data_IF_569893518056
#
_entry.id   IF_569893518056
#
_cell.length_a   1.000
_cell.length_b   1.000
_cell.length_c   1.000
_cell.angle_alpha   90.00
_cell.angle_beta   90.00
_cell.angle_gamma   90.00
#
_symmetry.space_group_name_H-M   'P 1'
#
loop_
_entity.id
_entity.type
_entity.pdbx_description
1 polymer ?
#
# COMPACT_ATOMS: atom_id res chain seq x y z
N UNK A 1 -19.83 24.70 -5.12
CA UNK A 1 -19.85 24.31 -3.96
C UNK A 1 -21.92 24.96 -3.43
N UNK A 2 -22.54 23.94 -2.44
CA UNK A 2 -23.93 24.14 -2.18
C UNK A 2 -23.46 25.27 -1.06
N UNK A 3 -24.22 26.55 -1.01
CA UNK A 3 -24.01 27.23 0.14
C UNK A 3 -25.56 27.73 1.05
N UNK A 4 -25.56 27.38 1.95
CA UNK A 4 -26.89 27.39 3.07
C UNK A 4 -26.78 28.71 3.92
N UNK A 5 -27.49 29.45 3.30
CA UNK A 5 -27.65 30.71 4.29
C UNK A 5 -28.30 30.43 5.98
N UNK A 6 -27.47 30.99 6.92
CA UNK A 6 -28.17 30.75 8.25
C UNK A 6 -29.07 32.69 9.07
N UNK A 7 -29.79 32.30 9.87
CA UNK A 7 -30.01 33.53 10.42
C UNK A 7 -29.36 33.16 12.15
N UNK A 8 -29.52 34.64 12.44
CA UNK A 8 -29.78 34.76 14.14
C UNK A 8 -30.58 33.57 14.69
N UNK A 9 -29.21 32.68 15.79
CA UNK A 9 -30.07 31.92 16.56
C UNK A 9 -29.99 30.37 15.57
N UNK A 10 -29.50 30.22 14.61
CA UNK A 10 -29.60 29.24 14.31
C UNK A 10 -28.11 28.13 14.11
N UNK A 11 -28.18 26.97 14.58
CA UNK A 11 -27.00 26.17 14.81
C UNK A 11 -27.42 24.81 13.98
N UNK A 12 -26.22 24.99 13.37
CA UNK A 12 -25.70 23.51 12.55
C UNK A 12 -24.74 22.26 13.78
N UNK A 13 -24.72 21.00 13.30
CA UNK A 13 -24.14 20.48 13.40
C UNK A 13 -22.52 20.04 12.45
N UNK A 14 -21.40 20.04 13.05
CA UNK A 14 -20.28 19.49 12.14
C UNK A 14 -20.38 18.14 11.72
N UNK A 15 -20.33 18.30 10.68
CA UNK A 15 -20.05 17.14 10.03
C UNK A 15 -18.68 16.14 10.63
N UNK A 16 -18.91 14.99 10.93
CA UNK A 16 -18.12 13.91 11.81
C UNK A 16 -16.61 14.13 10.82
N UNK A 17 -15.51 14.29 11.37
CA UNK A 17 -14.19 14.29 11.48
C UNK A 17 -14.08 15.72 10.38
N UNK A 18 -14.88 16.60 10.64
CA UNK A 18 -14.60 18.11 9.60
C UNK A 18 -14.11 19.30 10.82
N UNK A 19 -13.77 20.28 10.73
CA UNK A 19 -13.26 21.12 11.18
C UNK A 19 -13.71 22.68 10.97
N UNK A 20 -14.31 23.27 11.24
CA UNK A 20 -14.93 24.89 10.87
C UNK A 20 -13.94 25.19 10.65
N UNK A 21 -14.21 25.97 9.84
CA UNK A 21 -13.10 27.49 9.03
C UNK A 21 -14.06 28.46 8.76
N UNK A 22 -13.73 29.22 9.73
CA UNK A 22 -14.57 31.10 9.22
C UNK A 22 -13.68 31.94 8.27
N UNK A 23 -14.25 32.26 7.41
CA UNK A 23 -13.49 33.14 5.87
C UNK A 23 -14.39 34.14 5.77
N UNK A 24 -14.13 35.23 6.04
CA UNK A 24 -14.86 36.60 6.10
C UNK A 24 -16.72 36.10 6.41
N UNK A 25 -17.47 35.94 5.62
CA UNK A 25 -18.98 35.51 5.89
C UNK A 25 -19.22 34.35 6.11
N UNK A 26 -18.24 33.45 5.66
CA UNK A 26 -18.83 32.49 5.10
C UNK A 26 -17.72 31.26 6.32
N UNK A 27 -18.74 30.41 6.27
CA UNK A 27 -17.92 28.61 7.26
C UNK A 27 -18.12 27.43 6.06
N UNK A 28 -16.50 27.02 6.08
CA UNK A 28 -16.04 26.10 5.75
C UNK A 28 -15.95 24.87 6.36
N UNK A 29 -16.35 23.70 6.15
CA UNK A 29 -16.33 22.62 6.74
C UNK A 29 -14.78 21.85 6.02
N UNK A 30 -14.08 21.86 6.67
CA UNK A 30 -12.69 21.39 5.95
C UNK A 30 -12.67 19.63 6.97
N UNK A 31 -12.31 18.78 5.93
CA UNK A 31 -11.42 18.21 6.93
C UNK A 31 -10.05 17.73 7.12
N UNK A 32 -9.64 17.54 7.96
CA UNK A 32 -7.80 17.63 8.27
C UNK A 32 -7.52 15.61 8.58
N UNK A 33 -7.14 15.24 7.44
CA UNK A 33 -6.24 14.13 7.47
C UNK A 33 -4.82 14.43 7.37
N UNK A 34 -4.48 13.52 8.68
CA UNK A 34 -2.42 13.50 8.73
C UNK A 34 -1.85 12.48 7.56
N UNK A 35 -0.25 12.52 7.69
CA UNK A 35 0.77 12.24 6.60
C UNK A 35 0.24 10.52 6.96
N UNK A 36 -0.02 9.55 6.49
CA UNK A 36 -0.01 8.29 6.96
C UNK A 36 -1.88 7.68 6.95
N UNK A 37 -2.24 8.50 7.15
CA UNK A 37 -4.00 8.41 7.46
C UNK A 37 -4.61 7.37 6.41
N UNK A 38 -5.31 6.22 6.70
CA UNK A 38 -5.87 4.95 5.81
C UNK A 38 -7.45 6.01 5.26
N UNK A 39 -7.48 6.15 4.02
CA UNK A 39 -8.74 7.20 3.71
C UNK A 39 -9.10 5.91 2.35
N UNK A 40 -10.45 5.41 2.46
CA UNK A 40 -11.58 5.23 1.23
C UNK A 40 -12.03 6.39 0.61
N UNK A 41 -12.37 6.28 -0.45
CA UNK A 41 -13.73 6.86 -1.12
C UNK A 41 -15.27 7.06 -0.31
N UNK A 42 -15.48 7.89 -0.63
CA UNK A 42 -17.38 8.17 0.09
C UNK A 42 -18.44 7.68 -0.88
N UNK A 43 -17.82 7.43 -2.58
CA UNK A 43 -18.64 6.82 -3.22
C UNK A 43 -18.75 5.37 -3.80
N UNK A 44 -17.33 4.78 -3.19
CA UNK A 44 -17.40 3.18 -3.32
C UNK A 44 -16.32 2.75 -2.30
N UNK A 45 -16.30 1.79 -2.28
CA UNK A 45 -15.31 0.75 -0.91
C UNK A 45 -14.55 0.39 -2.03
N UNK A 46 -14.52 0.22 -3.59
CA UNK A 46 -13.30 0.04 -4.21
C UNK A 46 -12.02 0.66 -4.33
N UNK A 47 -11.93 1.65 -3.22
CA UNK A 47 -10.75 2.59 -3.26
C UNK A 47 -10.51 3.15 -2.01
N UNK A 48 -9.21 2.52 -1.64
CA UNK A 48 -8.58 2.34 -0.35
C UNK A 48 -6.73 3.10 -0.15
N UNK A 49 -6.73 4.12 0.41
CA UNK A 49 -5.13 4.20 0.17
C UNK A 49 -4.69 4.68 1.22
N UNK A 50 -3.43 4.82 1.69
CA UNK A 50 -2.44 5.39 2.43
C UNK A 50 -2.18 6.69 2.32
N UNK A 51 -2.87 8.39 2.96
CA UNK A 51 -2.64 9.05 2.53
C UNK A 51 -1.21 9.66 2.83
N UNK A 52 -1.29 10.43 1.82
CA UNK A 52 0.35 11.47 1.78
C UNK A 52 0.21 12.64 1.90
N UNK A 53 0.86 13.60 2.90
CA UNK A 53 0.53 14.55 2.44
C UNK A 53 1.60 15.40 1.52
N UNK A 54 0.88 16.63 1.10
CA UNK A 54 1.95 17.10 0.13
C UNK A 54 2.51 18.54 0.68
N UNK A 55 3.53 18.07 1.55
CA UNK A 55 4.14 19.58 2.39
C UNK A 55 4.37 20.62 1.65
N UNK A 56 4.98 20.63 0.50
CA UNK A 56 5.12 22.06 -0.43
C UNK A 56 4.15 22.48 -1.23
N UNK A 57 2.75 21.98 -0.99
CA UNK A 57 1.42 23.18 -1.23
C UNK A 57 0.79 22.47 -0.17
N UNK A 58 0.51 22.95 0.90
CA UNK A 58 -0.35 23.27 1.52
C UNK A 58 -2.08 23.34 1.58
N UNK A 59 -2.28 24.22 0.46
CA UNK A 59 -3.38 24.27 -0.35
C UNK A 59 -4.09 23.19 -1.54
N UNK A 60 -3.43 22.11 -1.68
CA UNK A 60 -3.51 21.45 -2.49
C UNK A 60 -4.41 20.09 -2.26
N UNK A 61 -5.36 20.01 -3.04
CA UNK A 61 -6.97 19.35 -2.52
C UNK A 61 -6.84 18.00 -2.81
N UNK A 62 -5.57 17.60 -3.74
CA UNK A 62 -5.86 16.46 -4.22
C UNK A 62 -5.77 15.25 -3.06
N UNK A 63 -6.11 14.13 -3.20
CA UNK A 63 -5.35 12.85 -2.19
C UNK A 63 -4.11 12.28 -2.62
N UNK A 64 -2.85 12.71 -2.53
CA UNK A 64 -1.33 12.42 -2.67
C UNK A 64 -2.05 10.65 -1.63
N UNK A 65 -0.53 9.39 -1.92
CA UNK A 65 -0.84 8.66 -1.42
C UNK A 65 -0.08 7.90 -1.96
N UNK A 66 0.73 7.27 -0.41
CA UNK A 66 1.94 6.29 -0.36
C UNK A 66 1.54 4.73 -1.74
N UNK A 67 0.30 4.19 -1.04
CA UNK A 67 -0.20 3.30 -1.95
C UNK A 67 -1.91 3.46 -2.31
N UNK A 68 -2.02 2.69 -3.04
CA UNK A 68 -3.45 2.51 -3.39
C UNK A 68 -4.33 1.49 -4.15
N UNK A 69 -5.18 1.12 -3.22
CA UNK A 69 -5.96 0.04 -4.07
C UNK A 69 -6.71 0.46 -4.86
N UNK A 70 -6.89 0.79 -5.94
CA UNK A 70 -8.10 0.80 -7.01
C UNK A 70 -8.13 0.31 -8.22
N UNK A 71 -9.08 0.35 -9.10
CA UNK A 71 -9.52 -0.17 -10.10
C UNK A 71 -8.97 -1.94 -9.87
N UNK A 72 -9.34 -2.68 -9.00
CA UNK A 72 -8.63 -4.16 -8.57
C UNK A 72 -6.97 -3.98 -8.51
N UNK A 73 -6.24 -2.85 -8.49
CA UNK A 73 -5.06 -3.27 -8.22
C UNK A 73 -4.06 -2.66 -7.31
N UNK A 74 -3.24 -2.86 -7.02
CA UNK A 74 -2.17 -1.71 -5.98
C UNK A 74 -1.27 -1.32 -6.40
N UNK A 75 -1.69 0.23 -6.68
CA UNK A 75 -0.45 0.93 -6.80
C UNK A 75 0.45 2.03 -6.15
N UNK A 76 1.63 2.07 -6.23
CA UNK A 76 2.95 2.25 -5.10
C UNK A 76 3.24 3.75 -5.81
N UNK A 77 3.14 4.72 -5.04
CA UNK A 77 3.88 5.77 -5.52
C UNK A 77 5.45 6.00 -5.54
N UNK A 78 5.81 6.39 -6.27
CA UNK A 78 7.18 6.46 -6.05
C UNK A 78 7.72 8.07 -5.32
N UNK A 79 8.89 8.42 -4.76
CA UNK A 79 9.23 9.67 -4.52
C UNK A 79 9.17 10.99 -5.73
N UNK A 80 9.53 10.32 -6.75
CA UNK A 80 9.36 11.06 -7.97
C UNK A 80 7.94 11.28 -8.59
N UNK A 81 6.68 10.64 -8.23
CA UNK A 81 6.14 10.54 -8.92
C UNK A 81 5.11 10.34 -7.56
N UNK A 82 4.26 11.72 -8.08
CA UNK A 82 3.56 12.76 -6.86
C UNK A 82 1.67 11.41 -7.59
N UNK A 83 1.52 10.47 -7.64
CA UNK A 83 0.02 10.22 -8.08
C UNK A 83 -0.72 10.80 -6.81
N UNK A 84 -2.16 10.48 -7.16
CA UNK A 84 -3.30 11.03 -6.16
C UNK A 84 -4.74 10.37 -6.56
N UNK A 85 -5.57 10.13 -5.50
CA UNK A 85 -6.81 9.88 -5.88
C UNK A 85 -7.77 10.30 -5.15
N UNK A 86 -8.22 11.18 -5.99
CA UNK A 86 -9.73 12.13 -6.07
C UNK A 86 -8.75 13.28 -5.26
N UNK A 87 -10.41 13.89 -4.19
CA UNK A 87 -10.17 15.16 -3.77
C UNK A 87 -10.31 14.82 -2.17
N UNK A 88 -9.57 15.63 -1.39
CA UNK A 88 -10.10 15.59 0.33
C UNK A 88 -11.46 15.75 0.34
N UNK A 89 -12.06 16.45 -0.30
CA UNK A 89 -14.06 16.48 -0.13
C UNK A 89 -14.70 15.16 0.23
N UNK A 90 -13.97 14.39 -1.05
CA UNK A 90 -14.60 12.71 -1.29
C UNK A 90 -14.31 12.00 -0.93
N UNK A 91 -13.48 12.11 0.47
CA UNK A 91 -12.78 10.81 1.12
C UNK A 91 -13.56 10.77 2.90
N UNK A 92 -13.00 9.51 3.39
CA UNK A 92 -12.94 9.62 4.72
C UNK A 92 -11.83 8.90 5.46
N UNK A 93 -11.97 8.44 6.94
CA UNK A 93 -11.44 7.03 7.47
C UNK A 93 -12.42 5.97 6.78
N UNK A 94 -11.22 5.50 6.83
CA UNK A 94 -11.11 3.67 6.51
C UNK A 94 -11.51 3.03 7.91
N UNK A 95 -12.91 1.94 7.95
CA UNK A 95 -12.70 1.36 8.47
C UNK A 95 -12.31 0.64 9.28
N UNK A 96 -12.35 -0.25 10.18
CA UNK A 96 -11.14 -1.76 10.29
C UNK A 96 -10.91 -2.55 9.23
N UNK A 97 -12.03 -2.81 8.89
CA UNK A 97 -12.37 -3.99 7.85
C UNK A 97 -11.47 -3.31 6.34
N UNK A 98 -11.67 -2.18 6.38
CA UNK A 98 -11.34 -1.34 5.09
C UNK A 98 -9.69 -1.43 4.81
N UNK A 99 -9.23 -0.69 6.56
CA UNK A 99 -7.67 -0.91 6.17
C UNK A 99 -7.13 -2.47 6.33
N UNK A 100 -7.35 -3.20 7.00
CA UNK A 100 -7.50 -4.52 6.59
C UNK A 100 -7.30 -5.32 5.07
N UNK A 101 -8.10 -5.07 4.55
CA UNK A 101 -8.50 -4.98 3.14
C UNK A 101 -7.30 -4.93 2.31
N UNK A 102 -7.07 -3.49 2.93
CA UNK A 102 -6.05 -3.26 1.65
C UNK A 102 -4.73 -3.73 2.39
N UNK A 103 -4.10 -3.82 3.73
CA UNK A 103 -3.20 -4.73 4.56
C UNK A 103 -3.04 -6.53 3.46
N UNK A 104 -4.19 -6.97 3.35
CA UNK A 104 -4.21 -7.80 2.99
C UNK A 104 -4.16 -7.86 1.48
N UNK A 105 -4.40 -6.69 0.36
CA UNK A 105 -4.08 -6.74 -0.79
C UNK A 105 -2.30 -6.37 -0.91
N UNK A 106 -2.08 -5.41 -0.01
CA UNK A 106 -0.49 -4.86 0.30
C UNK A 106 0.21 -6.50 0.47
N UNK A 107 -0.06 -7.14 1.11
CA UNK A 107 0.58 -8.48 1.52
C UNK A 107 0.43 -9.42 0.23
N UNK A 108 -0.62 -9.89 -0.88
CA UNK A 108 -0.58 -10.12 -1.52
C UNK A 108 0.36 -9.67 -2.41
N UNK A 109 0.72 -8.33 -2.54
CA UNK A 109 1.40 -8.28 -3.78
C UNK A 109 3.12 -7.66 -2.88
N UNK A 110 3.20 -8.53 -1.88
CA UNK A 110 4.50 -8.67 -1.22
C UNK A 110 5.08 -7.25 -0.56
N UNK A 111 3.80 -6.28 -0.50
CA UNK A 111 4.45 -5.02 0.34
C UNK A 111 3.51 -4.83 1.60
N UNK A 112 4.32 -4.12 2.14
CA UNK A 112 4.10 -4.02 4.01
C UNK A 112 4.24 -2.68 4.13
N UNK A 113 3.53 -2.20 4.99
CA UNK A 113 3.37 -0.46 5.75
C UNK A 113 4.11 -0.52 6.57
N UNK A 114 5.51 0.46 6.27
CA UNK A 114 6.57 0.91 7.35
C UNK A 114 5.59 2.28 8.46
N UNK A 115 5.02 1.99 8.86
CA UNK A 115 4.55 3.23 9.71
C UNK A 115 5.55 4.07 10.56
N UNK A 116 6.47 2.85 11.05
CA UNK A 116 7.54 4.69 11.73
C UNK A 116 8.31 5.56 10.51
N UNK A 117 8.67 4.49 9.43
CA UNK A 117 9.65 5.70 8.26
C UNK A 117 8.28 6.42 7.26
N UNK A 118 7.31 5.64 7.52
CA UNK A 118 5.75 6.41 6.45
C UNK A 118 6.40 6.02 5.03
N UNK A 119 6.44 4.54 4.68
CA UNK A 119 6.74 3.98 3.61
C UNK A 119 6.11 2.97 3.30
N UNK A 120 6.15 2.71 2.02
CA UNK A 120 5.67 0.96 1.76
C UNK A 120 6.72 0.47 1.38
N UNK A 121 6.94 -0.66 1.48
CA UNK A 121 8.80 -1.65 2.10
C UNK A 121 8.25 -2.73 1.54
N UNK A 122 9.11 -3.52 0.20
CA UNK A 122 8.58 -5.34 0.27
C UNK A 122 8.57 -5.97 1.30
N UNK A 123 8.18 -7.00 1.38
CA UNK A 123 8.12 -8.26 2.72
C UNK A 123 9.45 -9.15 2.46
N UNK A 124 9.64 -9.43 1.60
CA UNK A 124 11.39 -9.89 0.57
C UNK A 124 12.34 -9.07 0.75
N UNK A 125 13.81 -9.14 1.17
CA UNK A 125 14.96 -8.90 0.61
C UNK A 125 14.96 -9.12 -1.13
N UNK A 126 15.51 -7.48 -1.38
CA UNK A 126 15.70 -7.72 -2.85
C UNK A 126 17.50 -7.21 -2.74
N UNK A 127 18.60 -8.59 -3.26
CA UNK A 127 19.82 -8.03 -3.14
C UNK A 127 19.81 -6.91 -4.15
N UNK A 128 21.45 -6.26 -3.82
CA UNK A 128 21.57 -5.04 -4.42
C UNK A 128 22.65 -5.90 -5.45
N UNK A 129 23.22 -4.92 -6.66
CA UNK A 129 24.66 -5.17 -7.40
C UNK A 129 25.39 -5.85 -6.44
N UNK A 130 26.18 -7.20 -6.47
CA UNK A 130 27.28 -7.40 -6.04
C UNK A 130 26.87 -8.48 -4.44
N UNK A 131 25.37 -7.82 -4.07
CA UNK A 131 25.37 -8.92 -2.69
C UNK A 131 24.91 -10.54 -3.45
N UNK A 132 25.60 -11.40 -2.77
CA UNK A 132 25.71 -13.00 -1.84
C UNK A 132 23.85 -13.05 -1.98
N UNK A 133 23.01 -14.14 -2.87
CA UNK A 133 22.00 -14.33 -2.52
C UNK A 133 21.85 -15.97 -2.61
N UNK A 134 20.66 -16.60 -1.98
CA UNK A 134 20.68 -17.85 -2.43
C UNK A 134 19.24 -18.02 -3.12
N UNK A 135 19.26 -19.09 -4.06
CA UNK A 135 17.85 -19.16 -4.99
C UNK A 135 17.54 -20.83 -4.62
N UNK A 136 16.71 -20.98 -5.01
CA UNK A 136 16.06 -22.90 -5.65
C UNK A 136 16.22 -23.45 -6.72
N UNK A 137 16.42 -24.11 -7.07
CA UNK A 137 16.94 -24.59 -8.61
C UNK A 137 15.70 -25.19 -9.07
N UNK A 138 15.75 -25.67 -10.39
CA UNK A 138 14.25 -26.41 -10.68
C UNK A 138 14.36 -27.66 -10.16
N UNK A 139 15.81 -27.96 -9.53
CA UNK A 139 15.66 -29.13 -8.68
C UNK A 139 15.64 -29.41 -7.15
N UNK A 140 14.59 -28.38 -6.95
CA UNK A 140 14.52 -28.11 -5.33
C UNK A 140 16.04 -27.71 -5.11
N UNK A 141 16.99 -27.92 -5.08
CA UNK A 141 18.05 -27.58 -4.32
C UNK A 141 18.57 -26.54 -4.20
N UNK A 142 19.04 -25.82 -3.30
CA UNK A 142 19.48 -24.30 -2.71
C UNK A 142 20.60 -24.03 -3.60
N UNK A 143 20.67 -22.93 -4.01
CA UNK A 143 22.21 -23.15 -4.46
C UNK A 143 22.51 -21.22 -4.25
N UNK A 144 23.49 -20.95 -4.46
CA UNK A 144 23.93 -19.39 -4.28
C UNK A 144 25.12 -18.56 -5.54
N UNK A 145 24.53 -17.28 -5.64
CA UNK A 145 24.67 -16.24 -6.84
C UNK A 145 25.34 -15.21 -6.06
N UNK A 146 25.51 -14.38 -6.66
CA UNK A 146 26.06 -12.67 -6.86
C UNK A 146 25.44 -12.37 -7.47
N UNK A 147 24.41 -11.31 -7.27
CA UNK A 147 23.54 -10.78 -8.10
C UNK A 147 24.25 -9.45 -8.82
N UNK A 148 23.85 -9.56 -9.97
CA UNK A 148 24.58 -9.05 -11.06
C UNK A 148 23.52 -8.87 -11.65
N UNK A 149 23.16 -7.21 -12.27
CA UNK A 149 21.59 -7.05 -13.61
C UNK A 149 21.68 -7.68 -14.56
N UNK A 150 21.28 -9.07 -14.56
CA UNK A 150 21.35 -10.48 -15.25
C UNK A 150 19.96 -10.36 -15.52
N UNK A 151 19.59 -10.87 -17.06
CA UNK A 151 18.06 -11.62 -17.06
C UNK A 151 17.46 -12.71 -16.02
N UNK A 152 18.73 -13.44 -15.82
CA UNK A 152 18.76 -14.28 -14.97
C UNK A 152 18.71 -13.93 -13.03
N UNK A 153 19.72 -13.13 -13.08
CA UNK A 153 18.90 -12.59 -11.77
C UNK A 153 17.97 -11.99 -11.14
N UNK A 154 17.34 -11.01 -11.93
CA UNK A 154 15.83 -10.03 -12.50
C UNK A 154 14.99 -11.26 -12.35
N UNK A 155 14.54 -12.55 -12.69
CA UNK A 155 13.95 -13.64 -12.67
C UNK A 155 13.99 -14.29 -11.43
N UNK A 156 15.34 -14.23 -10.73
CA UNK A 156 15.00 -14.76 -9.51
C UNK A 156 14.12 -14.01 -7.91
N UNK A 157 14.36 -12.75 -8.33
CA UNK A 157 13.99 -11.65 -7.64
C UNK A 157 12.62 -11.68 -8.49
N UNK A 158 12.25 -11.35 -9.37
CA UNK A 158 10.43 -11.43 -9.45
C UNK A 158 9.86 -12.83 -9.53
N UNK A 159 10.60 -13.95 -9.34
CA UNK A 159 9.64 -15.31 -8.87
C UNK A 159 9.73 -15.25 -7.71
N UNK A 160 10.04 -14.22 -6.20
CA UNK A 160 10.32 -14.41 -5.23
C UNK A 160 11.24 -15.52 -4.80
N UNK A 161 12.15 -16.01 -5.46
CA UNK A 161 13.36 -16.99 -5.82
C UNK A 161 14.76 -16.23 -5.18
N UNK A 162 14.53 -15.24 -4.18
CA UNK A 162 16.32 -14.76 -4.29
C UNK A 162 15.99 -14.68 -2.32
N UNK A 163 16.77 -15.16 -1.56
CA UNK A 163 16.44 -15.29 0.05
C UNK A 163 18.08 -15.01 -0.01
N UNK A 164 18.26 -13.54 1.36
CA UNK A 164 19.31 -13.05 2.23
C UNK A 164 20.48 -14.22 2.77
N UNK A 165 19.25 -15.81 3.24
CA UNK A 165 20.23 -16.63 3.92
C UNK A 165 19.50 -17.75 3.32
N UNK A 166 21.19 -18.76 3.71
CA UNK A 166 21.07 -20.13 3.48
C UNK A 166 19.97 -20.81 3.64
N UNK A 167 19.52 -20.61 4.75
CA UNK A 167 18.30 -21.21 6.31
C UNK A 167 17.09 -20.75 5.69
N UNK A 168 16.97 -19.52 5.12
CA UNK A 168 15.60 -19.12 4.52
C UNK A 168 14.98 -20.05 3.05
N UNK A 169 16.30 -20.25 2.26
CA UNK A 169 16.09 -20.69 1.37
C UNK A 169 15.92 -22.50 0.97
N UNK A 170 16.64 -23.24 2.09
CA UNK A 170 16.39 -24.25 2.32
C UNK A 170 14.88 -24.72 3.40
N UNK A 171 14.65 -23.93 3.71
CA UNK A 171 12.93 -23.85 4.57
C UNK A 171 12.00 -23.68 3.74
N UNK A 172 12.24 -22.85 2.75
CA UNK A 172 11.16 -22.49 1.47
C UNK A 172 11.23 -23.76 0.44
N UNK A 173 12.90 -24.29 -0.11
CA UNK A 173 12.47 -25.47 -0.60
C UNK A 173 11.77 -26.69 -0.09
N UNK A 174 12.03 -26.60 1.20
CA UNK A 174 11.14 -27.89 2.02
C UNK A 174 9.29 -27.52 2.10
N UNK A 175 9.17 -26.70 1.98
CA UNK A 175 7.82 -26.20 1.59
C UNK A 175 7.38 -26.33 0.32
N UNK A 176 8.15 -25.94 -0.59
CA UNK A 176 7.65 -26.14 -2.15
C UNK A 176 7.26 -27.45 -2.48
N UNK A 177 8.69 -28.50 -1.79
CA UNK A 177 8.17 -29.66 -1.83
C UNK A 177 7.05 -30.46 -1.56
N UNK A 178 6.72 -29.91 0.03
CA UNK A 178 5.38 -30.66 0.78
C UNK A 178 4.49 -30.38 0.00
N UNK A 179 4.21 -28.77 -0.55
CA UNK A 179 2.95 -28.07 -0.89
C UNK A 179 3.23 -29.45 -2.17
N UNK A 180 3.79 -28.83 -3.30
CA UNK A 180 3.59 -30.01 -4.40
C UNK A 180 3.20 -31.29 -4.04
N UNK A 181 3.84 -32.34 -3.21
CA UNK A 181 3.29 -33.29 -2.59
C UNK A 181 1.92 -32.96 -2.16
N UNK A 182 1.42 -32.71 -1.57
CA UNK A 182 -0.48 -32.43 -0.96
C UNK A 182 -0.90 -31.92 -2.03
N UNK A 183 -0.41 -31.14 -3.24
CA UNK A 183 -1.41 -30.86 -4.33
C UNK A 183 -1.58 -32.56 -5.46
N UNK A 184 -0.69 -32.84 -4.73
CA UNK A 184 -0.46 -34.11 -6.32
C UNK A 184 -1.30 -35.14 -5.30
N UNK A 185 -1.84 -35.53 -4.11
CA UNK A 185 -2.81 -36.40 -3.13
C UNK A 185 -4.00 -35.32 -3.43
N UNK A 186 -4.34 -33.87 -3.67
CA UNK A 186 -5.21 -33.42 -4.09
C UNK A 186 -5.98 -33.84 -5.09
N UNK A 187 -4.79 -34.19 -6.35
CA UNK A 187 -5.40 -33.87 -7.94
C UNK A 187 -5.39 -35.24 -8.24
N UNK A 188 -5.44 -36.33 -7.15
CA UNK A 188 -5.32 -37.98 -7.64
C UNK A 188 -3.95 -38.51 -7.99
N UNK A 189 -2.63 -37.79 -8.27
CA UNK A 189 -1.51 -38.39 -8.92
C UNK A 189 -0.55 -38.78 -8.08
#
# INVERSE_FOLDING_TARGET
MKTKELKEGDSINIPEGCVPVIKDNVIVFKKNFEDGDILTSMFTNDIVFIFRENKSDPEDYRNHYYVCFSGGRINVASEESMYYCGVKQNVRHATEEEKQFLFYKMKENGLEWNEKEKRVERIWWEPKEDDKYYYISSTFEVNDTIYRDSIKNKLHVENYNSFHTEEKATKAASRMKETLRLYHKEIGE
#
